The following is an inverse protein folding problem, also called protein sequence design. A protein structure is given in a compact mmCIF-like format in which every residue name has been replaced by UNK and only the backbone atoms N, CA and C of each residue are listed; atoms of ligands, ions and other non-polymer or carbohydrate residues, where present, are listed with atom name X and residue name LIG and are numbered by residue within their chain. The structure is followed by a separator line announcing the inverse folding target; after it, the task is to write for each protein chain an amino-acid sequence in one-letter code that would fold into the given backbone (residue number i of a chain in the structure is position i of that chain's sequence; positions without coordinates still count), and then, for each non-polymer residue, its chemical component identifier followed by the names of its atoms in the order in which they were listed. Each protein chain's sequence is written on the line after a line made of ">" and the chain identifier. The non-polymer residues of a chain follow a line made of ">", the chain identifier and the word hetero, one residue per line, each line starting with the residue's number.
data_IF_631265087083
#
_entry.id   IF_631265087083
#
_cell.length_a   1.000
_cell.length_b   1.000
_cell.length_c   1.000
_cell.angle_alpha   90.00
_cell.angle_beta   90.00
_cell.angle_gamma   90.00
#
_symmetry.space_group_name_H-M   'P 1'
#
loop_
_entity.id
_entity.type
_entity.pdbx_description
1 polymer ?
#
# COMPACT_ATOMS: atom_id res chain seq x y z
N UNK A 1 30.00 6.38 -12.79
CA UNK A 1 28.61 6.13 -11.95
C UNK A 1 28.57 7.22 -11.46
N UNK A 2 27.64 8.48 -11.89
CA UNK A 2 27.39 9.69 -10.94
C UNK A 2 26.13 8.78 -9.74
N UNK A 3 26.99 8.50 -8.23
CA UNK A 3 25.72 8.63 -7.02
C UNK A 3 24.78 9.85 -7.67
N UNK A 4 23.16 9.39 -7.56
CA UNK A 4 22.39 10.70 -6.91
C UNK A 4 22.22 10.30 -5.61
N UNK A 5 22.59 11.23 -5.13
CA UNK A 5 22.46 11.24 -3.28
C UNK A 5 21.12 11.38 -3.10
N UNK A 6 20.19 11.21 -3.83
CA UNK A 6 18.49 11.43 -3.66
C UNK A 6 18.20 9.79 -3.26
N UNK A 7 19.02 8.59 -3.90
CA UNK A 7 18.20 7.27 -3.58
C UNK A 7 18.82 6.57 -2.55
N UNK A 8 19.33 7.21 -2.20
CA UNK A 8 20.00 6.44 -0.61
C UNK A 8 19.46 6.82 0.57
N UNK A 9 18.80 8.06 0.79
CA UNK A 9 18.19 8.28 1.81
C UNK A 9 16.76 8.07 1.88
N UNK A 10 16.27 8.27 3.26
CA UNK A 10 14.77 7.63 3.53
C UNK A 10 13.70 9.20 2.97
N UNK A 11 13.05 8.90 2.23
CA UNK A 11 12.08 9.13 1.26
C UNK A 11 11.25 9.11 2.07
N UNK A 12 10.33 10.78 2.42
CA UNK A 12 8.52 10.83 2.79
C UNK A 12 8.22 11.81 1.87
N UNK A 13 7.07 11.55 1.86
CA UNK A 13 5.83 12.38 0.94
C UNK A 13 4.72 12.90 2.25
N UNK A 14 4.52 14.42 2.11
CA UNK A 14 3.68 14.59 2.65
C UNK A 14 2.21 14.70 1.95
N UNK A 15 0.72 14.38 2.48
CA UNK A 15 -0.35 14.14 1.83
C UNK A 15 -0.42 14.65 0.65
N UNK A 16 -0.46 13.95 -0.57
CA UNK A 16 -0.54 13.69 -1.79
C UNK A 16 -2.32 14.79 -1.95
N UNK A 17 -1.91 15.95 -2.56
CA UNK A 17 -2.71 16.74 -2.66
C UNK A 17 -3.84 16.35 -4.01
N UNK A 18 -5.36 15.95 -3.18
CA UNK A 18 -6.49 16.30 -4.56
C UNK A 18 -6.91 17.48 -5.14
N UNK A 19 -6.90 17.78 -6.56
CA UNK A 19 -7.16 18.41 -7.27
C UNK A 19 -8.63 19.46 -6.64
N UNK A 20 -9.15 20.52 -6.14
CA UNK A 20 -10.38 20.76 -6.53
C UNK A 20 -11.38 20.18 -7.58
N UNK A 21 -12.45 19.93 -7.31
CA UNK A 21 -13.29 20.11 -8.44
C UNK A 21 -13.66 21.55 -9.03
N UNK A 22 -13.73 22.23 -8.88
CA UNK A 22 -14.00 23.59 -9.30
C UNK A 22 -12.81 24.39 -9.76
N UNK A 23 -11.51 23.94 -9.79
CA UNK A 23 -10.46 24.12 -10.54
C UNK A 23 -10.54 23.66 -11.55
N UNK A 24 -10.20 21.99 -11.41
CA UNK A 24 -9.98 21.22 -12.42
C UNK A 24 -10.61 19.65 -11.97
N UNK A 25 -11.66 19.36 -12.92
CA UNK A 25 -12.05 17.79 -12.56
C UNK A 25 -11.23 16.63 -13.50
N UNK A 26 -10.43 15.90 -12.37
CA UNK A 26 -9.79 14.61 -12.64
C UNK A 26 -10.32 13.29 -11.89
N UNK A 27 -10.91 12.41 -12.96
CA UNK A 27 -10.88 10.82 -12.93
C UNK A 27 -9.75 10.34 -11.74
N UNK A 28 -10.69 9.12 -11.84
CA UNK A 28 -9.45 8.14 -11.45
C UNK A 28 -8.35 8.12 -12.51
N UNK A 29 -8.34 7.68 -13.83
CA UNK A 29 -7.53 7.46 -14.64
C UNK A 29 -6.60 8.58 -14.69
N UNK A 30 -7.15 9.84 -14.73
CA UNK A 30 -6.35 11.21 -14.97
C UNK A 30 -5.45 11.38 -13.70
N UNK A 31 -6.11 10.96 -12.37
CA UNK A 31 -5.35 11.10 -11.42
C UNK A 31 -4.25 9.99 -10.66
N UNK A 32 -4.30 9.15 -11.53
CA UNK A 32 -3.31 8.15 -11.30
C UNK A 32 -1.84 8.19 -11.68
N UNK A 33 -0.81 8.15 -10.94
CA UNK A 33 0.41 8.90 -10.46
C UNK A 33 1.60 7.91 -9.98
N UNK A 34 2.39 6.94 -10.81
CA UNK A 34 3.75 5.98 -9.97
C UNK A 34 4.51 7.14 -9.59
N UNK A 35 4.52 6.26 -8.39
CA UNK A 35 5.50 7.02 -6.80
C UNK A 35 7.19 6.36 -7.62
N UNK A 36 6.81 5.27 -7.65
CA UNK A 36 8.46 4.48 -7.16
C UNK A 36 7.61 3.10 -8.07
N UNK A 37 8.94 2.57 -8.00
CA UNK A 37 8.59 0.48 -9.19
C UNK A 37 9.80 0.55 -9.45
N UNK A 38 10.29 -1.13 -9.65
CA UNK A 38 11.09 -1.74 -10.22
C UNK A 38 10.73 -2.74 -11.19
N UNK A 39 11.32 -3.48 -12.12
CA UNK A 39 11.07 -4.38 -12.77
C UNK A 39 10.14 -4.11 -14.23
N UNK A 40 9.73 -5.03 -14.95
CA UNK A 40 9.08 -4.17 -16.06
C UNK A 40 7.92 -4.93 -16.62
N UNK A 41 6.58 -4.09 -16.78
CA UNK A 41 5.58 -5.15 -17.02
C UNK A 41 5.98 -6.05 -18.68
N UNK A 42 7.00 -5.60 -19.40
CA UNK A 42 6.94 -6.65 -20.55
C UNK A 42 7.45 -8.26 -20.38
N UNK A 43 8.48 -8.00 -19.18
CA UNK A 43 9.10 -9.46 -18.81
C UNK A 43 8.38 -9.97 -17.94
N UNK A 44 6.79 -9.40 -17.16
CA UNK A 44 6.03 -9.78 -16.26
C UNK A 44 6.69 -9.79 -15.11
N UNK A 45 7.76 -8.93 -14.32
CA UNK A 45 8.26 -9.28 -13.07
C UNK A 45 8.80 -8.25 -12.88
N UNK A 46 7.80 -7.54 -11.42
CA UNK A 46 8.06 -6.53 -11.06
C UNK A 46 6.98 -5.64 -10.18
N UNK A 47 6.83 -4.37 -9.91
CA UNK A 47 6.51 -3.82 -9.21
C UNK A 47 6.05 -2.31 -9.52
N UNK A 48 4.55 -1.58 -9.04
CA UNK A 48 4.65 -0.33 -9.56
C UNK A 48 3.74 0.06 -8.46
N UNK A 49 4.40 1.12 -7.47
CA UNK A 49 3.49 1.94 -6.13
C UNK A 49 2.87 3.28 -6.75
N UNK A 50 2.16 3.31 -6.87
CA UNK A 50 0.70 4.51 -7.31
C UNK A 50 0.16 5.18 -6.37
N UNK A 51 -0.01 6.95 -6.62
CA UNK A 51 -1.30 7.26 -5.81
C UNK A 51 -2.49 7.53 -7.16
N UNK A 52 -3.52 7.60 -6.27
CA UNK A 52 -4.73 8.21 -7.15
C UNK A 52 -5.11 9.76 -6.40
N UNK A 53 -5.72 10.41 -7.27
CA UNK A 53 -6.37 11.68 -6.47
C UNK A 53 -6.87 12.17 -7.75
N UNK A 54 -8.17 12.19 -7.29
CA UNK A 54 -9.28 12.49 -7.88
C UNK A 54 -10.44 13.14 -7.07
N UNK A 55 -11.44 13.75 -8.38
CA UNK A 55 -12.55 14.64 -7.39
C UNK A 55 -14.05 14.29 -8.48
N UNK A 56 -14.01 13.25 -9.71
CA UNK A 56 -14.85 13.15 -10.57
C UNK A 56 -15.30 11.53 -10.81
N UNK A 57 -15.94 11.38 -11.08
CA UNK A 57 -16.45 9.74 -11.68
C UNK A 57 -16.03 9.66 -12.88
N UNK A 58 -15.40 8.26 -13.57
CA UNK A 58 -15.54 7.91 -14.66
C UNK A 58 -16.43 7.64 -15.58
N UNK A 59 -17.32 9.00 -16.01
CA UNK A 59 -18.25 9.05 -17.10
C UNK A 59 -17.89 8.45 -18.41
N UNK A 60 -19.06 7.46 -19.07
CA UNK A 60 -18.33 6.33 -19.98
C UNK A 60 -16.98 6.56 -20.49
N UNK A 61 -16.51 6.29 -19.22
CA UNK A 61 -15.08 5.36 -19.56
C UNK A 61 -15.11 4.25 -18.40
N UNK A 62 -14.24 3.31 -18.90
CA UNK A 62 -13.53 2.30 -18.35
C UNK A 62 -11.66 2.18 -18.37
N UNK A 63 -11.26 1.16 -17.92
CA UNK A 63 -9.98 1.27 -17.68
C UNK A 63 -9.43 -0.32 -17.46
N UNK A 64 -8.72 -0.51 -17.98
CA UNK A 64 -8.00 -2.27 -18.44
C UNK A 64 -6.72 -2.30 -17.85
N UNK A 65 -6.20 -2.61 -17.15
CA UNK A 65 -4.59 -2.89 -17.24
C UNK A 65 -4.27 -4.51 -17.63
N UNK A 66 -3.60 -4.33 -18.58
CA UNK A 66 -3.09 -5.55 -19.05
C UNK A 66 -1.84 -5.98 -18.37
N UNK A 67 -1.20 -5.38 -17.73
CA UNK A 67 0.50 -5.34 -17.02
C UNK A 67 0.51 -6.32 -16.09
N UNK A 68 -0.71 -5.75 -15.36
CA UNK A 68 -0.82 -6.59 -13.54
C UNK A 68 -1.96 -6.40 -12.96
N UNK A 69 -1.87 -6.98 -11.55
CA UNK A 69 -3.43 -6.72 -10.92
C UNK A 69 -2.65 -5.70 -10.39
N UNK A 70 -4.28 -4.94 -9.49
CA UNK A 70 -4.07 -3.65 -8.91
C UNK A 70 -4.32 -4.33 -7.66
N UNK A 71 -3.82 -3.61 -6.21
CA UNK A 71 -4.85 -3.89 -5.21
C UNK A 71 -4.61 -2.10 -4.59
N UNK A 72 -5.89 -1.81 -4.69
CA UNK A 72 -5.86 -0.88 -4.36
C UNK A 72 -6.43 -0.43 -2.53
N UNK A 73 -6.01 0.88 -2.20
CA UNK A 73 -5.88 1.24 -0.97
C UNK A 73 -6.58 2.58 -0.72
N UNK A 74 -8.40 2.54 -0.43
CA UNK A 74 -8.69 4.17 -0.30
C UNK A 74 -8.15 4.75 1.17
N UNK A 75 -7.82 5.91 1.22
CA UNK A 75 -7.47 6.52 1.90
C UNK A 75 -8.29 7.71 2.59
N UNK A 76 -9.17 8.50 1.64
CA UNK A 76 -9.82 9.45 1.99
C UNK A 76 -11.03 8.86 0.69
N UNK A 77 -12.36 9.28 0.98
CA UNK A 77 -13.24 9.55 0.08
C UNK A 77 -13.65 7.73 -0.32
N UNK A 78 -14.89 7.56 -0.26
CA UNK A 78 -15.28 6.14 -1.15
C UNK A 78 -15.36 5.81 -2.31
N UNK A 79 -14.85 4.92 -2.93
CA UNK A 79 -15.09 4.50 -4.45
C UNK A 79 -16.52 3.44 -4.49
N UNK A 80 -17.20 3.60 -5.59
CA UNK A 80 -17.88 2.96 -6.15
C UNK A 80 -16.98 2.08 -7.39
N UNK A 81 -16.55 0.79 -7.32
CA UNK A 81 -15.54 0.08 -8.29
C UNK A 81 -17.10 -0.56 -9.40
N UNK A 82 -16.98 -0.53 -10.34
CA UNK A 82 -17.82 -1.47 -11.63
C UNK A 82 -17.09 -2.33 -12.13
N UNK A 83 -16.97 -3.44 -11.87
CA UNK A 83 -16.03 -4.53 -13.35
C UNK A 83 -16.61 -5.05 -14.08
N UNK A 84 -16.45 -5.68 -14.38
CA UNK A 84 -16.96 -7.14 -15.80
C UNK A 84 -18.17 -7.59 -14.78
N UNK A 85 -17.70 -8.23 -13.54
CA UNK A 85 -18.32 -9.11 -12.56
C UNK A 85 -18.84 -8.67 -11.29
N UNK A 86 -19.08 -7.32 -11.88
CA UNK A 86 -20.44 -6.31 -10.81
C UNK A 86 -19.62 -4.96 -9.72
N UNK A 87 -20.55 -4.67 -9.26
CA UNK A 87 -20.03 -3.62 -8.23
C UNK A 87 -19.31 -3.98 -7.12
N UNK A 88 -18.57 -3.26 -6.35
CA UNK A 88 -18.24 -3.12 -5.26
C UNK A 88 -18.10 -1.67 -4.65
N UNK A 89 -18.52 -1.45 -2.92
CA UNK A 89 -18.33 -0.61 -2.82
C UNK A 89 -16.76 -0.70 -1.89
N UNK A 90 -16.07 0.51 -1.67
CA UNK A 90 -14.91 0.46 -1.62
C UNK A 90 -14.76 1.88 -0.22
N UNK A 91 -14.76 1.06 0.79
CA UNK A 91 -14.12 2.43 1.99
C UNK A 91 -12.81 2.62 2.34
N UNK A 92 -12.41 3.50 2.93
CA UNK A 92 -11.18 3.73 3.41
C UNK A 92 -10.96 2.47 4.89
N UNK A 93 -10.03 1.61 4.98
CA UNK A 93 -9.51 0.75 5.49
C UNK A 93 -10.35 -0.24 5.08
N UNK A 94 -10.96 -0.58 3.88
CA UNK A 94 -11.11 -1.50 3.09
C UNK A 94 -9.52 -1.72 1.56
N UNK A 95 -9.66 -2.67 1.45
CA UNK A 95 -8.75 -3.16 0.34
C UNK A 95 -9.60 -3.47 -1.18
N UNK A 96 -9.49 -3.51 -2.14
CA UNK A 96 -9.87 -3.76 -3.39
C UNK A 96 -8.54 -4.36 -4.29
N UNK A 97 -9.03 -5.52 -4.43
CA UNK A 97 -8.11 -6.44 -6.12
C UNK A 97 -8.74 -6.56 -7.32
N UNK A 98 -8.16 -5.95 -8.10
CA UNK A 98 -8.52 -5.85 -9.38
C UNK A 98 -7.53 -6.46 -10.53
N UNK A 99 -8.20 -7.98 -10.99
CA UNK A 99 -6.67 -8.70 -11.36
C UNK A 99 -6.60 -8.10 -12.82
N UNK A 100 -5.47 -8.67 -13.62
CA UNK A 100 -4.65 -8.42 -15.13
C UNK A 100 -5.96 -8.89 -15.53
N UNK A 101 -6.32 -7.42 -16.69
CA UNK A 101 -7.42 -7.75 -17.97
C UNK A 101 -8.71 -7.65 -17.46
N UNK A 102 -8.72 -7.43 -16.26
CA UNK A 102 -10.52 -6.91 -16.29
C UNK A 102 -10.37 -5.65 -15.88
N UNK A 103 -11.83 -5.45 -16.92
CA UNK A 103 -12.49 -3.69 -17.46
C UNK A 103 -13.04 -3.24 -15.60
N UNK A 104 -12.73 -2.10 -15.22
CA UNK A 104 -13.53 -1.48 -14.85
C UNK A 104 -13.44 -0.04 -14.42
N UNK A 105 -14.75 0.28 -13.72
CA UNK A 105 -14.90 1.65 -13.99
C UNK A 105 -14.73 2.26 -12.39
N UNK A 106 -14.46 3.58 -12.00
CA UNK A 106 -14.50 4.20 -10.80
C UNK A 106 -15.21 5.11 -10.76
N UNK A 107 -16.62 4.86 -9.70
CA UNK A 107 -17.43 6.08 -9.20
C UNK A 107 -16.80 7.08 -8.17
N UNK A 108 -16.71 8.49 -8.03
CA UNK A 108 -16.25 9.23 -6.64
C UNK A 108 -17.25 9.99 -6.24
N UNK A 109 -17.72 10.01 -4.98
CA UNK A 109 -18.43 10.65 -4.27
C UNK A 109 -18.22 12.60 -3.94
N UNK A 110 -17.09 12.85 -3.54
CA UNK A 110 -16.43 13.90 -3.82
C UNK A 110 -14.64 13.85 -3.86
N UNK A 111 -13.97 14.28 -3.24
CA UNK A 111 -12.65 14.66 -3.08
C UNK A 111 -12.18 13.22 -2.53
N UNK A 112 -11.23 12.59 -3.90
CA UNK A 112 -10.68 11.27 -3.07
C UNK A 112 -9.77 11.17 -3.63
N UNK A 113 -8.86 9.97 -2.69
CA UNK A 113 -6.93 9.49 -2.54
C UNK A 113 -7.13 8.27 -2.36
N UNK A 114 -5.96 7.51 -2.54
CA UNK A 114 -5.85 6.12 -2.21
C UNK A 114 -4.32 5.87 -2.89
N UNK A 115 -4.06 4.64 -2.03
CA UNK A 115 -2.74 4.58 -3.60
C UNK A 115 -3.29 2.95 -3.79
N UNK A 116 -1.95 2.54 -4.49
CA UNK A 116 -2.15 1.38 -5.63
C UNK A 116 -0.78 0.47 -5.74
N UNK A 117 -1.08 -0.54 -5.34
CA UNK A 117 0.27 -1.93 -5.85
C UNK A 117 -0.11 -2.49 -6.84
N UNK A 118 0.75 -2.52 -7.70
CA UNK A 118 0.53 -2.95 -9.00
C UNK A 118 1.61 -4.21 -8.60
N UNK A 119 1.22 -5.51 -9.55
CA UNK A 119 2.29 -6.12 -9.44
C UNK A 119 2.26 -7.00 -11.09
N UNK A 120 3.37 -7.44 -11.54
CA UNK A 120 3.75 -7.94 -12.75
C UNK A 120 4.39 -9.47 -12.61
N UNK A 121 3.09 -9.81 -13.56
CA UNK A 121 3.50 -11.62 -13.27
C UNK A 121 3.02 -12.44 -12.36
N UNK A 122 2.36 -11.83 -11.53
CA UNK A 122 2.08 -12.99 -10.39
C UNK A 122 0.45 -12.48 -9.74
N UNK A 123 -0.34 -12.82 -8.71
CA UNK A 123 -1.24 -12.52 -8.64
C UNK A 123 -1.47 -12.31 -6.93
N UNK A 124 -2.10 -11.25 -6.27
CA UNK A 124 -2.38 -11.36 -4.56
C UNK A 124 -3.23 -12.40 -4.09
N UNK A 125 -2.54 -13.70 -3.34
CA UNK A 125 -2.81 -14.58 -2.51
C UNK A 125 -2.67 -14.54 -1.33
N UNK A 126 -3.36 -15.08 -0.35
CA UNK A 126 -3.39 -15.41 1.39
C UNK A 126 -1.83 -16.04 1.48
N UNK A 127 -0.73 -15.26 2.27
CA UNK A 127 0.38 -16.06 2.74
C UNK A 127 0.39 -16.95 2.95
N UNK A 128 1.13 -17.29 2.74
CA UNK A 128 1.53 -19.33 3.47
C UNK A 128 1.58 -19.06 5.34
N UNK A 129 1.14 -19.91 5.75
CA UNK A 129 1.22 -19.78 7.02
C UNK A 129 2.74 -19.70 7.91
N UNK A 130 3.91 -20.53 7.18
CA UNK A 130 4.94 -19.82 7.84
C UNK A 130 5.51 -21.18 8.22
N UNK A 131 6.85 -21.18 8.93
CA UNK A 131 6.95 -22.39 9.70
C UNK A 131 6.22 -22.91 11.02
N UNK A 132 6.39 -21.70 11.61
CA UNK A 132 5.33 -22.06 12.51
C UNK A 132 3.68 -21.48 12.62
N UNK A 133 3.04 -21.11 11.80
CA UNK A 133 1.61 -21.35 11.82
C UNK A 133 1.41 -19.58 11.64
N UNK A 134 1.99 -18.85 12.14
CA UNK A 134 1.61 -17.60 12.65
C UNK A 134 1.67 -16.00 11.66
N UNK A 135 1.86 -17.20 9.90
CA UNK A 135 1.15 -16.32 9.16
C UNK A 135 -0.70 -16.19 8.81
N UNK A 136 -0.79 -15.54 7.49
CA UNK A 136 -2.46 -15.67 7.12
C UNK A 136 -3.36 -15.69 8.22
N UNK A 137 -3.48 -14.85 8.63
CA UNK A 137 -4.06 -14.21 9.51
C UNK A 137 -5.27 -13.22 9.02
N UNK A 138 -5.38 -12.95 8.02
CA UNK A 138 -7.05 -12.66 6.99
C UNK A 138 -7.64 -13.89 6.60
N UNK A 139 -8.66 -14.08 7.24
CA UNK A 139 -9.94 -15.05 6.88
C UNK A 139 -10.30 -15.14 5.45
N UNK A 140 -10.46 -16.46 4.55
CA UNK A 140 -10.79 -16.15 3.17
C UNK A 140 -12.17 -16.07 3.49
N UNK A 141 -12.93 -16.29 3.87
CA UNK A 141 -14.66 -15.93 4.18
C UNK A 141 -14.86 -14.52 4.11
N UNK A 142 -13.73 -13.51 4.80
CA UNK A 142 -14.23 -12.31 4.49
C UNK A 142 -13.92 -11.44 4.00
N UNK A 143 -13.11 -12.01 2.74
CA UNK A 143 -13.31 -11.69 1.14
C UNK A 143 -14.25 -11.58 0.34
N UNK A 144 -14.75 -10.80 0.10
CA UNK A 144 -16.10 -10.13 -0.55
C UNK A 144 -16.33 -10.22 -2.42
N UNK A 145 -16.73 -11.16 -3.09
CA UNK A 145 -16.84 -10.90 -4.50
C UNK A 145 -17.81 -9.47 -4.71
N UNK A 146 -17.60 -8.98 -6.38
CA UNK A 146 -18.76 -8.03 -6.70
C UNK A 146 -20.00 -8.48 -6.40
N UNK A 147 -20.43 -7.67 -6.15
CA UNK A 147 -22.23 -8.09 -5.95
C UNK A 147 -22.94 -7.98 -7.74
N UNK A 148 -23.19 -8.75 -8.42
CA UNK A 148 -23.16 -9.19 -9.82
C UNK A 148 -24.30 -7.85 -10.43
N UNK A 149 -23.76 -7.53 -11.59
CA UNK A 149 -24.30 -6.72 -12.02
C UNK A 149 -24.11 -5.89 -13.63
N UNK A 150 -24.75 -5.36 -14.44
CA UNK A 150 -24.82 -5.18 -16.11
C UNK A 150 -25.27 -4.12 -16.59
N UNK A 151 -25.42 -3.50 -17.60
CA UNK A 151 -26.02 -2.82 -18.18
C UNK A 151 -26.24 -2.83 -19.45
N UNK A 152 -27.08 -2.21 -20.22
CA UNK A 152 -27.45 -2.34 -21.82
C UNK A 152 -27.93 -0.91 -22.13
N UNK A 153 -26.52 -0.54 -22.26
CA UNK A 153 -26.70 0.96 -22.47
C UNK A 153 -25.85 1.74 -23.84
N UNK A 154 -26.76 1.97 -24.90
CA UNK A 154 -25.94 2.79 -25.97
C UNK A 154 -25.56 4.05 -25.87
N UNK A 155 -24.08 4.68 -25.90
CA UNK A 155 -23.42 5.65 -25.85
C UNK A 155 -23.40 6.23 -27.29
N UNK A 156 -24.49 6.69 -28.14
CA UNK A 156 -23.61 7.32 -29.12
C UNK A 156 -22.36 8.39 -29.14
N UNK A 157 -22.54 9.22 -28.35
CA UNK A 157 -21.54 10.27 -27.65
C UNK A 157 -20.13 9.35 -28.05
N UNK A 158 -19.90 8.42 -27.41
CA UNK A 158 -18.78 7.33 -27.55
C UNK A 158 -18.61 7.27 -25.83
N UNK A 159 -18.40 6.10 -25.56
CA UNK A 159 -17.72 5.17 -24.46
C UNK A 159 -16.00 4.76 -24.77
N UNK A 160 -15.12 5.50 -23.67
CA UNK A 160 -13.68 5.27 -23.92
C UNK A 160 -13.64 4.14 -23.33
N UNK A 161 -12.73 3.04 -24.14
CA UNK A 161 -11.94 2.46 -23.60
C UNK A 161 -10.00 2.07 -23.57
N UNK A 162 -10.15 2.27 -21.78
CA UNK A 162 -8.97 3.02 -22.15
C UNK A 162 -8.19 1.41 -21.43
N UNK A 163 -7.06 1.58 -22.07
CA UNK A 163 -6.13 -0.03 -21.81
C UNK A 163 -4.68 0.21 -21.59
N UNK A 164 -3.85 -0.13 -20.17
CA UNK A 164 -2.77 0.09 -19.95
C UNK A 164 -2.09 -1.51 -20.34
N UNK A 165 -0.96 -1.29 -21.60
CA UNK A 165 -0.19 -2.23 -21.64
C UNK A 165 1.29 -1.76 -21.97
N UNK A 166 1.96 -2.60 -21.31
CA UNK A 166 3.75 -1.87 -21.25
C UNK A 166 4.03 -0.76 -21.23
N UNK A 167 3.35 -0.62 -19.84
CA UNK A 167 3.80 0.94 -19.10
C UNK A 167 3.32 2.36 -19.88
N UNK A 168 1.98 2.26 -20.91
CA UNK A 168 1.65 3.09 -21.86
C UNK A 168 0.35 2.82 -21.90
N UNK A 169 -0.31 3.90 -21.93
CA UNK A 169 -1.96 3.74 -22.08
C UNK A 169 -2.31 4.07 -23.62
N UNK A 170 -3.49 2.92 -24.03
CA UNK A 170 -4.14 3.40 -25.45
C UNK A 170 -5.46 3.46 -25.33
N UNK A 171 -6.06 4.07 -26.04
CA UNK A 171 -7.56 4.05 -26.06
C UNK A 171 -8.36 3.81 -27.24
N UNK A 172 -9.51 3.01 -27.06
CA UNK A 172 -10.78 3.13 -28.06
C UNK A 172 -11.69 3.45 -27.55
N UNK A 173 -12.80 3.81 -28.92
CA UNK A 173 -14.14 4.09 -28.76
C UNK A 173 -15.04 3.08 -29.56
N UNK A 174 -16.23 3.16 -28.08
CA UNK A 174 -16.96 2.16 -28.82
C UNK A 174 -18.42 3.33 -29.03
N UNK A 175 -19.54 2.58 -29.18
CA UNK A 175 -21.00 3.21 -28.95
C UNK A 175 -21.92 2.50 -28.17
N UNK A 176 -21.39 1.98 -27.58
CA UNK A 176 -21.90 0.94 -25.95
C UNK A 176 -20.96 0.84 -24.79
N UNK A 177 -21.69 0.77 -23.36
CA UNK A 177 -20.95 0.30 -22.59
C UNK A 177 -20.92 -1.12 -22.44
N UNK A 178 -18.79 -1.62 -22.28
CA UNK A 178 -18.95 -2.63 -22.02
C UNK A 178 -18.61 -3.49 -21.10
N UNK A 179 -19.56 -2.80 -20.23
CA UNK A 179 -20.57 -3.59 -19.03
C UNK A 179 -21.31 -4.48 -19.21
N UNK A 180 -22.15 -4.94 -20.65
CA UNK A 180 -23.24 -5.20 -20.95
C UNK A 180 -23.39 -6.84 -20.57
N UNK A 181 -22.78 -7.39 -20.03
CA UNK A 181 -22.60 -8.78 -19.35
C UNK A 181 -21.44 -8.80 -17.94
N UNK A 182 -22.86 -9.63 -17.24
CA UNK A 182 -21.95 -10.30 -16.42
C UNK A 182 -20.89 -11.35 -16.77
N UNK A 183 -19.39 -11.11 -16.25
CA UNK A 183 -18.67 -11.90 -16.72
C UNK A 183 -18.77 -13.25 -15.31
N UNK A 184 -18.51 -14.36 -15.70
CA UNK A 184 -18.87 -15.42 -14.82
C UNK A 184 -17.58 -15.74 -13.85
N UNK A 185 -17.40 -16.26 -12.99
CA UNK A 185 -16.08 -15.71 -11.62
C UNK A 185 -16.44 -17.10 -11.04
N UNK A 186 -15.22 -17.73 -11.23
CA UNK A 186 -14.69 -18.36 -10.25
C UNK A 186 -13.59 -18.55 -9.36
N UNK A 187 -12.60 -19.10 -9.46
CA UNK A 187 -11.98 -18.88 -8.43
C UNK A 187 -10.84 -17.18 -9.14
N UNK A 188 -10.57 -16.96 -9.85
CA UNK A 188 -10.18 -15.46 -10.75
C UNK A 188 -11.43 -14.79 -10.84
N UNK A 189 -11.60 -13.51 -9.65
CA UNK A 189 -12.56 -11.98 -9.49
C UNK A 189 -11.92 -11.83 -8.60
N UNK A 190 -12.68 -10.37 -8.89
CA UNK A 190 -11.98 -8.51 -8.01
C UNK A 190 -12.64 -9.41 -6.72
N UNK A 191 -12.14 -8.93 -5.92
CA UNK A 191 -12.71 -9.36 -4.30
C UNK A 191 -11.98 -7.75 -3.48
N UNK A 192 -12.73 -7.18 -2.58
CA UNK A 192 -12.55 -6.86 -1.61
C UNK A 192 -12.40 -7.09 0.06
N UNK A 193 -11.38 -6.75 0.74
CA UNK A 193 -11.12 -7.11 2.37
C UNK A 193 -11.19 -5.87 3.26
N UNK A 194 -12.19 -5.96 4.34
CA UNK A 194 -11.97 -5.58 5.13
C UNK A 194 -10.91 -4.97 5.85
N UNK A 195 -9.85 -4.67 6.50
CA UNK A 195 -9.05 -4.64 6.98
C UNK A 195 -8.95 -4.46 8.76
N UNK A 196 -10.51 -3.99 9.05
CA UNK A 196 -10.69 -4.20 10.51
C UNK A 196 -11.15 -5.46 10.70
N UNK A 197 -11.41 -6.90 10.00
CA UNK A 197 -11.42 -8.06 10.30
C UNK A 197 -10.17 -8.80 10.39
N UNK A 198 -9.15 -8.34 10.17
CA UNK A 198 -7.85 -8.99 10.46
C UNK A 198 -7.90 -8.85 11.82
N UNK A 199 -6.91 -10.23 12.04
CA UNK A 199 -6.85 -11.20 13.32
C UNK A 199 -5.44 -10.24 13.59
N UNK A 200 -5.37 -9.81 14.28
CA UNK A 200 -3.62 -9.46 14.93
C UNK A 200 -3.56 -10.76 16.09
N UNK A 201 -2.45 -10.77 16.12
CA UNK A 201 -1.74 -11.60 16.78
C UNK A 201 -0.11 -10.85 17.05
N UNK A 202 0.12 -11.05 18.40
CA UNK A 202 1.66 -10.46 18.77
C UNK A 202 2.21 -11.45 19.75
N UNK A 203 3.24 -11.21 19.72
CA UNK A 203 4.42 -11.83 20.43
C UNK A 203 4.14 -11.71 22.00
N UNK A 204 3.98 -12.23 23.12
CA UNK A 204 4.43 -12.28 24.37
C UNK A 204 5.68 -12.58 25.06
N UNK A 205 6.27 -11.93 25.87
CA UNK A 205 7.19 -12.42 26.73
C UNK A 205 8.35 -11.72 25.95
N UNK A 206 9.14 -12.47 25.60
CA UNK A 206 10.72 -11.97 24.79
C UNK A 206 10.77 -11.38 23.48
N UNK A 207 9.77 -12.20 22.96
CA UNK A 207 10.15 -11.69 21.42
C UNK A 207 9.69 -10.67 21.03
N UNK A 208 9.77 -10.86 19.80
CA UNK A 208 9.93 -9.07 18.87
C UNK A 208 9.01 -9.63 17.61
N UNK A 209 8.28 -8.67 17.13
CA UNK A 209 6.65 -8.79 16.44
C UNK A 209 7.69 -9.10 15.02
N UNK A 210 7.98 -10.60 14.50
CA UNK A 210 8.01 -10.56 13.01
C UNK A 210 6.70 -9.59 12.31
N UNK A 211 7.29 -8.53 11.14
CA UNK A 211 6.36 -8.09 10.66
C UNK A 211 5.38 -8.61 9.61
N UNK A 212 5.94 -10.11 9.21
CA UNK A 212 5.44 -11.21 8.55
C UNK A 212 4.29 -11.52 8.94
N UNK A 213 4.04 -11.23 10.38
CA UNK A 213 2.38 -11.83 10.72
C UNK A 213 1.54 -10.63 11.13
N UNK A 214 1.88 -9.42 10.33
CA UNK A 214 0.56 -8.66 9.73
C UNK A 214 0.62 -8.65 8.05
N UNK A 215 1.03 -10.08 7.87
CA UNK A 215 1.17 -9.47 6.08
C UNK A 215 -0.69 -10.32 6.35
N UNK A 216 -1.44 -9.25 5.07
CA UNK A 216 -2.46 -9.56 4.58
C UNK A 216 -3.19 -10.50 3.44
N UNK A 217 -2.00 -9.62 2.46
CA UNK A 217 -2.02 -10.33 1.16
C UNK A 217 -0.05 -10.36 0.70
N UNK A 218 -0.24 -11.49 0.00
CA UNK A 218 1.10 -11.73 -0.73
C UNK A 218 0.89 -12.07 -1.99
N UNK A 219 2.16 -11.63 -3.24
CA UNK A 219 2.27 -11.52 -4.74
C UNK A 219 3.52 -12.90 -4.81
N UNK A 220 3.63 -14.15 -4.30
CA UNK A 220 4.94 -14.96 -4.77
C UNK A 220 5.54 -14.57 -5.93
N UNK A 221 7.09 -14.43 -6.01
CA UNK A 221 7.56 -14.83 -6.67
C UNK A 221 7.99 -15.97 -7.25
N UNK A 222 8.76 -16.53 -8.23
CA UNK A 222 9.26 -17.74 -8.74
C UNK A 222 10.50 -18.62 -8.01
N UNK A 223 11.04 -17.65 -7.29
CA UNK A 223 12.15 -17.75 -5.83
C UNK A 223 11.38 -18.49 -4.52
N UNK A 224 10.65 -19.65 -4.51
CA UNK A 224 10.77 -20.04 -2.82
C UNK A 224 11.03 -19.05 -1.14
N UNK A 225 10.13 -19.11 -1.10
CA UNK A 225 10.01 -18.38 -0.15
C UNK A 225 10.53 -16.28 -0.07
N UNK A 226 10.13 -15.95 -1.61
CA UNK A 226 10.90 -14.52 -1.62
C UNK A 226 9.26 -14.22 -2.43
N UNK A 227 8.81 -13.28 -1.63
CA UNK A 227 7.94 -12.14 -2.43
C UNK A 227 7.94 -11.42 -3.65
N UNK A 228 7.74 -10.75 -4.78
CA UNK A 228 7.24 -10.30 -5.36
C UNK A 228 7.22 -8.73 -4.36
N UNK A 229 5.95 -8.82 -3.73
CA UNK A 229 5.20 -7.60 -2.68
C UNK A 229 4.22 -8.73 -1.92
N UNK A 230 4.40 -7.53 -0.90
CA UNK A 230 3.71 -7.94 0.52
C UNK A 230 2.96 -6.93 0.42
N UNK A 231 1.62 -6.96 1.16
CA UNK A 231 0.96 -5.89 1.80
C UNK A 231 0.43 -5.88 3.11
N UNK A 232 0.80 -5.53 3.92
CA UNK A 232 1.53 -5.52 5.48
C UNK A 232 0.37 -4.28 6.10
N UNK A 233 -0.20 -4.86 7.51
CA UNK A 233 -0.87 -3.97 7.77
C UNK A 233 -0.71 -3.36 9.53
N UNK A 234 -0.86 -2.08 10.34
CA UNK A 234 -0.41 -1.88 11.22
C UNK A 234 -1.60 -1.32 12.03
N UNK A 235 -2.44 -2.49 12.52
CA UNK A 235 -3.82 -2.02 13.32
C UNK A 235 -3.82 -1.93 14.79
N UNK A 236 -5.10 -1.14 14.98
CA UNK A 236 -5.22 -1.28 16.66
C UNK A 236 -4.86 -2.74 17.54
N UNK A 237 -4.20 -2.50 18.11
CA UNK A 237 -3.60 -4.22 18.77
C UNK A 237 -2.92 -3.94 20.38
N UNK A 238 -3.16 -5.14 21.12
CA UNK A 238 -2.33 -4.72 22.36
C UNK A 238 -0.96 -5.33 22.75
N UNK A 239 -0.23 -4.52 23.01
CA UNK A 239 1.59 -4.25 22.97
C UNK A 239 1.39 -5.23 24.53
N UNK A 240 1.92 -6.13 24.24
CA UNK A 240 1.85 -7.44 25.67
C UNK A 240 3.17 -7.92 25.73
N UNK A 241 4.42 -7.63 24.66
CA UNK A 241 5.60 -7.84 24.86
C UNK A 241 6.19 -7.55 26.05
N UNK A 242 7.38 -8.63 26.96
CA UNK A 242 7.85 -8.45 27.98
C UNK A 242 9.29 -8.50 27.57
N UNK A 243 10.45 -7.41 28.27
CA UNK A 243 11.53 -7.12 28.04
C UNK A 243 12.16 -7.13 26.84
N UNK A 244 11.17 -6.47 25.76
CA UNK A 244 11.09 -5.96 24.66
C UNK A 244 10.59 -4.60 24.71
N UNK A 245 11.62 -4.12 23.45
CA UNK A 245 11.37 -2.57 22.91
C UNK A 245 9.90 -2.51 21.65
N UNK A 246 9.15 -1.74 22.33
CA UNK A 246 7.90 -2.19 21.36
C UNK A 246 7.67 -1.59 19.69
N UNK A 247 8.27 -0.26 19.94
CA UNK A 247 7.88 0.21 18.39
C UNK A 247 8.90 -0.29 17.46
N UNK A 248 8.90 -0.18 16.28
CA UNK A 248 9.82 -1.55 15.46
C UNK A 248 11.48 -0.61 15.90
N UNK A 249 11.89 -1.25 16.43
CA UNK A 249 13.77 -1.24 16.43
C UNK A 249 14.53 -1.01 15.04
N UNK A 250 15.06 0.05 15.43
CA UNK A 250 16.33 -0.04 14.28
C UNK A 250 17.00 -1.43 13.40
N UNK A 251 16.80 -1.23 12.31
CA UNK A 251 17.27 -2.41 11.13
C UNK A 251 17.39 -2.42 9.59
N UNK A 252 17.75 -3.00 9.32
CA UNK A 252 17.78 -3.20 7.57
C UNK A 252 17.35 -4.55 7.23
N UNK A 253 16.19 -4.05 6.25
CA UNK A 253 15.34 -5.32 5.57
C UNK A 253 16.15 -5.15 3.84
N UNK A 254 16.17 -7.00 3.87
CA UNK A 254 16.52 -7.29 2.47
C UNK A 254 15.30 -6.72 1.00
N UNK A 255 14.13 -6.24 1.94
CA UNK A 255 13.23 -5.58 1.15
C UNK A 255 13.21 -4.06 1.08
N UNK A 256 12.74 -3.49 0.23
CA UNK A 256 12.32 -2.06 0.11
C UNK A 256 10.77 -2.00 0.76
N UNK A 257 10.77 -1.07 1.57
CA UNK A 257 9.35 -0.98 2.34
C UNK A 257 8.81 0.62 1.88
N UNK A 258 7.70 -0.05 1.00
CA UNK A 258 6.71 1.80 1.14
C UNK A 258 5.80 1.73 2.32
N UNK A 259 5.49 2.87 2.95
CA UNK A 259 4.45 2.66 4.23
C UNK A 259 3.44 4.40 3.45
N UNK A 260 2.46 3.76 4.10
CA UNK A 260 1.07 4.92 3.92
C UNK A 260 -0.09 4.42 4.95
N UNK A 261 -0.32 6.02 5.39
CA UNK A 261 -1.27 5.88 6.61
C UNK A 261 -2.78 6.34 6.26
N UNK A 262 -3.63 4.94 6.17
CA UNK A 262 -4.73 5.85 5.94
C UNK A 262 -5.74 6.55 6.91
N UNK A 263 -5.33 6.20 8.57
CA UNK A 263 -6.12 6.96 9.40
C UNK A 263 -5.20 7.15 10.93
N UNK A 264 -5.13 8.38 11.54
CA UNK A 264 -4.40 8.42 12.84
C UNK A 264 -3.09 8.36 12.93
N UNK A 265 -2.52 8.57 13.83
CA UNK A 265 -0.91 8.50 13.74
C UNK A 265 -0.09 7.26 14.19
N UNK A 266 0.96 7.69 13.36
CA UNK A 266 2.08 6.04 13.25
C UNK A 266 2.46 6.46 14.70
N UNK A 267 2.47 5.03 15.36
CA UNK A 267 3.53 5.08 16.56
C UNK A 267 5.12 5.18 16.44
N UNK A 268 5.77 4.82 15.47
CA UNK A 268 6.97 4.67 15.42
C UNK A 268 7.39 6.23 14.94
N UNK A 269 6.57 7.48 14.82
CA UNK A 269 6.87 8.42 14.02
C UNK A 269 5.67 9.68 14.48
N UNK A 270 5.99 10.50 15.87
CA UNK A 270 4.78 11.14 16.19
C UNK A 270 4.46 12.44 15.45
N UNK A 271 5.84 13.23 14.45
CA UNK A 271 5.29 13.87 13.77
C UNK A 271 5.69 13.71 12.05
N UNK A 272 5.02 14.38 11.35
CA UNK A 272 5.54 14.34 10.08
C UNK A 272 5.05 13.50 9.02
N UNK A 273 4.25 11.82 9.61
CA UNK A 273 4.27 10.83 8.61
C UNK A 273 2.16 11.09 9.00
N UNK A 274 1.73 12.30 7.56
CA UNK A 274 0.35 12.32 8.03
C UNK A 274 -0.45 11.49 7.12
N UNK A 275 -1.44 11.07 7.28
CA UNK A 275 -2.83 10.11 6.36
C UNK A 275 -3.12 10.65 5.18
N UNK A 276 -2.42 10.34 3.96
CA UNK A 276 -2.27 10.38 2.71
C UNK A 276 -0.68 10.65 2.14
N UNK A 277 -0.20 10.49 3.10
CA UNK A 277 1.04 10.77 2.50
C UNK A 277 2.15 9.53 2.61
N UNK A 278 3.61 9.59 2.70
CA UNK A 278 4.02 8.29 2.17
C UNK A 278 5.16 8.21 2.93
N UNK A 279 6.12 6.96 3.02
CA UNK A 279 7.34 7.27 3.27
C UNK A 279 8.22 5.90 1.87
N UNK A 280 9.39 5.65 1.75
CA UNK A 280 10.30 4.76 1.66
C UNK A 280 11.32 4.40 1.86
N UNK A 281 11.87 3.06 2.45
CA UNK A 281 12.90 3.10 3.17
C UNK A 281 13.01 2.14 2.12
N UNK A 282 14.33 2.21 1.34
CA UNK A 282 14.88 1.38 0.30
C UNK A 282 15.90 -0.13 0.71
N UNK A 283 15.31 -0.59 0.20
CA UNK A 283 16.15 -1.95 0.66
C UNK A 283 17.85 -1.93 1.50
N UNK A 284 18.05 -2.75 2.43
CA UNK A 284 19.42 -2.43 3.21
C UNK A 284 19.43 -0.88 3.65
N UNK A 285 18.84 0.06 3.54
CA UNK A 285 19.05 1.31 4.59
C UNK A 285 18.12 1.09 6.09
N UNK A 286 19.41 1.48 6.72
CA UNK A 286 19.36 1.23 7.77
C UNK A 286 17.92 2.31 8.64
N UNK A 287 17.14 1.38 9.28
CA UNK A 287 15.75 2.46 9.83
C UNK A 287 15.47 2.19 10.69
N UNK A 288 14.70 2.85 11.17
CA UNK A 288 13.34 3.05 12.85
C UNK A 288 12.96 4.22 13.02
N UNK A 289 12.34 3.89 14.57
CA UNK A 289 11.24 5.23 15.02
C UNK A 289 11.86 6.49 14.88
N UNK A 290 11.71 7.64 15.42
CA UNK A 290 12.15 8.39 15.20
C UNK A 290 13.23 9.12 17.00
N UNK A 291 14.16 10.24 16.69
CA UNK A 291 14.35 10.23 17.90
C UNK A 291 13.99 9.76 19.00
N UNK A 292 12.64 10.78 19.13
CA UNK A 292 11.88 11.08 20.48
C UNK A 292 11.05 9.98 20.64
N UNK A 293 10.82 9.11 20.19
CA UNK A 293 9.93 7.69 20.29
C UNK A 293 10.99 6.71 20.31
N UNK A 294 12.49 7.03 20.05
CA UNK A 294 13.38 5.88 20.70
C UNK A 294 13.76 5.93 22.04
N UNK A 295 14.30 7.33 22.76
CA UNK A 295 14.11 7.82 23.64
C UNK A 295 13.16 7.44 24.68
N UNK A 296 11.93 7.75 24.49
CA UNK A 296 10.83 7.86 25.05
C UNK A 296 10.80 6.00 25.75
N UNK A 297 10.73 5.50 24.23
CA UNK A 297 10.43 4.05 24.49
C UNK A 297 11.27 3.01 24.71
N UNK A 298 12.72 3.58 25.08
CA UNK A 298 13.79 3.01 25.27
C UNK A 298 13.88 2.71 27.27
N UNK A 299 13.31 3.89 28.08
CA UNK A 299 12.82 4.27 29.19
C UNK A 299 11.64 3.72 29.57
N UNK A 300 10.81 3.27 29.25
CA UNK A 300 9.25 3.31 29.27
C UNK A 300 8.99 1.59 29.67
N UNK A 301 8.14 1.84 30.99
CA UNK A 301 8.12 0.54 31.39
C UNK A 301 6.93 -0.09 30.74
N UNK A 302 7.71 -1.39 30.69
CA UNK A 302 7.09 -2.56 29.59
C UNK A 302 5.80 -2.76 30.52
N UNK A 303 4.86 -2.76 30.02
CA UNK A 303 3.39 -3.32 30.66
C UNK A 303 2.47 -3.20 29.20
N UNK A 304 1.52 -4.37 29.51
CA UNK A 304 0.11 -4.40 28.14
C UNK A 304 0.30 -3.52 28.17
N UNK A 305 -0.01 -2.30 26.88
CA UNK A 305 -0.99 -1.51 26.68
C UNK A 305 -1.52 -1.56 25.22
N UNK A 306 -2.50 -0.63 24.72
CA UNK A 306 -2.60 -0.42 23.26
C UNK A 306 -2.28 0.48 22.83
N UNK A 307 -2.24 -0.06 21.62
CA UNK A 307 -0.82 0.63 20.59
C UNK A 307 -2.03 0.87 19.26
N UNK A 308 -1.58 2.02 18.41
CA UNK A 308 -1.99 2.35 17.47
C UNK A 308 -3.87 2.39 17.57
N UNK A 309 -4.02 2.71 18.58
CA UNK A 309 -5.61 3.34 18.53
C UNK A 309 -6.08 4.17 17.60
N UNK A 310 -6.79 4.24 17.01
CA UNK A 310 -7.50 5.08 15.72
C UNK A 310 -6.80 4.78 14.42
N UNK A 311 -5.82 3.95 14.47
CA UNK A 311 -4.56 4.40 13.34
C UNK A 311 -5.10 3.33 12.80
N UNK A 312 -4.68 3.36 11.56
CA UNK A 312 -4.31 2.27 10.43
C UNK A 312 -3.45 2.64 8.89
N UNK A 313 -1.98 2.17 9.45
CA UNK A 313 -0.84 2.18 8.46
C UNK A 313 -0.65 0.68 7.59
N UNK A 314 -0.43 1.22 6.83
CA UNK A 314 0.53 -0.27 5.78
C UNK A 314 0.86 0.09 5.59
N UNK A 315 1.79 -1.14 4.84
CA UNK A 315 3.31 -1.07 3.90
C UNK A 315 3.25 -2.50 2.73
N UNK A 316 3.56 -1.66 2.20
CA UNK A 316 3.72 -2.46 0.78
C UNK A 316 5.54 -2.64 0.78
N UNK A 317 5.69 -3.87 0.63
CA UNK A 317 7.16 -4.63 1.11
C UNK A 317 7.64 -5.13 -0.20
N UNK A 318 8.85 -5.51 -0.94
CA UNK A 318 9.05 -5.86 -2.02
C UNK A 318 10.37 -6.57 -1.89
N UNK A 319 10.79 -7.39 -2.88
CA UNK A 319 12.30 -7.47 -2.62
C UNK A 319 13.07 -6.80 -3.69
N UNK A 320 12.30 -6.05 -4.43
CA UNK A 320 13.01 -5.30 -5.33
C UNK A 320 13.80 -3.52 -4.87
N UNK A 321 14.86 -3.25 -5.32
CA UNK A 321 15.45 -2.35 -5.27
C UNK A 321 14.45 -1.04 -5.65
N UNK A 322 13.79 -0.22 -5.19
CA UNK A 322 12.97 0.57 -5.98
C UNK A 322 13.36 1.99 -6.52
N UNK A 323 13.23 2.55 -8.10
CA UNK A 323 13.66 3.48 -8.32
C UNK A 323 12.42 4.62 -8.22
N UNK A 324 12.49 5.58 -7.64
CA UNK A 324 11.37 6.57 -7.73
C UNK A 324 11.55 7.64 -9.09
N UNK A 325 10.30 7.65 -9.08
CA UNK A 325 9.86 8.54 -10.53
C UNK A 325 10.12 10.25 -10.50
N UNK A 326 10.32 10.98 -11.62
CA UNK A 326 10.40 12.53 -11.68
C UNK A 326 9.52 12.78 -10.67
N UNK A 327 7.87 12.10 -10.97
CA UNK A 327 6.98 13.15 -10.56
C UNK A 327 7.01 12.82 -9.25
N UNK A 328 7.26 11.66 -8.30
CA UNK A 328 7.39 11.35 -7.38
C UNK A 328 8.98 12.53 -6.42
N UNK A 329 9.83 12.56 -6.78
CA UNK A 329 10.62 13.22 -6.49
C UNK A 329 10.57 15.07 -6.46
N UNK A 330 9.79 15.53 -7.59
CA UNK A 330 9.88 16.87 -8.18
C UNK A 330 8.19 17.31 -8.56
N UNK A 331 7.58 16.49 -9.30
CA UNK A 331 6.41 17.02 -10.24
C UNK A 331 5.12 16.77 -9.13
N UNK A 332 4.64 16.12 -8.02
CA UNK A 332 3.99 15.81 -7.15
C UNK A 332 4.15 17.18 -5.58
N UNK A 333 5.24 17.32 -5.79
CA UNK A 333 6.07 18.91 -4.92
C UNK A 333 5.45 18.47 -3.79
N UNK A 334 5.15 17.39 -3.08
CA UNK A 334 5.23 16.82 -1.62
C UNK A 334 6.16 16.19 -1.10
N UNK A 335 7.48 15.80 -1.72
CA UNK A 335 8.46 15.73 -1.03
C UNK A 335 9.18 16.09 0.03
N UNK A 336 8.94 15.87 1.16
CA UNK A 336 9.87 16.62 2.67
C UNK A 336 11.55 16.29 2.45
N UNK A 337 11.32 17.26 2.51
CA UNK A 337 13.54 17.69 2.49
C UNK A 337 13.81 17.66 3.95
N UNK A 338 12.67 17.50 4.88
CA UNK A 338 12.84 17.90 6.00
C UNK A 338 13.06 17.09 7.29
N UNK A 339 12.66 15.58 6.67
CA UNK A 339 12.86 13.73 6.96
C UNK A 339 13.42 13.61 8.41
N UNK A 340 15.22 13.81 7.21
CA UNK A 340 16.39 13.13 8.16
C UNK A 340 16.80 13.68 9.47
N UNK A 341 15.80 14.93 9.60
CA UNK A 341 16.19 15.91 10.77
C UNK A 341 15.46 15.10 11.92
N UNK A 342 14.59 14.01 11.83
CA UNK A 342 14.14 13.63 12.67
C UNK A 342 15.05 12.47 13.49
N UNK A 343 16.02 12.31 13.19
CA UNK A 343 17.06 11.33 13.35
C UNK A 343 18.08 12.34 14.20
N UNK A 344 18.44 13.33 13.79
CA UNK A 344 19.98 14.61 14.33
C UNK A 344 19.96 14.82 15.61
N UNK A 345 18.38 13.93 16.51
CA UNK A 345 18.73 14.23 17.77
C UNK A 345 19.20 12.98 18.79
N UNK A 346 19.40 12.28 18.08
CA UNK A 346 19.26 10.87 18.33
C UNK A 346 21.00 10.57 19.22
N UNK A 347 20.99 10.20 20.39
CA UNK A 347 22.13 10.41 21.27
C UNK A 347 23.03 8.71 21.09
N UNK A 348 24.17 8.43 20.74
CA UNK A 348 25.02 7.40 20.91
C UNK A 348 24.98 7.12 22.35
N UNK A 349 24.33 5.95 23.11
CA UNK A 349 24.29 4.86 23.89
C UNK A 349 25.45 3.98 23.93
N UNK A 350 26.18 3.67 23.38
CA UNK A 350 27.64 2.96 22.99
C UNK A 350 28.70 3.30 24.46
N UNK A 351 28.40 2.08 25.10
CA UNK A 351 29.24 1.98 25.82
C UNK A 351 30.70 1.05 26.10
N UNK A 352 31.59 1.38 25.77
CA UNK A 352 32.68 0.53 25.44
C UNK A 352 33.14 -0.30 26.47
N UNK A 353 33.05 0.11 27.67
CA UNK A 353 33.29 -0.88 29.09
C UNK A 353 32.08 -1.99 29.31
N UNK A 354 30.71 -2.07 28.02
CA UNK A 354 29.86 -2.66 28.88
C UNK A 354 30.17 -4.06 28.30
N UNK A 355 29.74 -5.17 29.09
CA UNK A 355 30.19 -6.66 29.05
C UNK A 355 28.80 -7.47 29.46
N UNK A 356 28.69 -8.76 28.53
CA UNK A 356 27.36 -8.96 28.80
C UNK A 356 27.65 -9.63 30.45
N UNK A 357 26.26 -9.66 30.90
CA UNK A 357 26.41 -9.95 32.61
C UNK A 357 26.12 -11.91 32.03
N UNK A 358 27.07 -12.69 32.92
CA UNK A 358 27.14 -13.95 32.40
C UNK A 358 25.68 -14.08 33.00
N UNK A 359 24.86 -15.33 31.95
CA UNK A 359 23.58 -15.67 32.14
C UNK A 359 24.16 -17.09 32.85
#
# INVERSE_FOLDING_TARGET
>A
MKWSQIQTRHLRWLPFTIPKSTEKKVDFVAGLHTICGAGDAKTRNGIGIHVYTCNTSMVNRCFNNSDGDFLIVPQQGDILITTDFGKMMVEPNEICVVQQGMRFSVDVFGETRGYILEVYGAHFELPDLGPIGANGLANPRDFLCPVAWYEDRQVPSGYTVINKYQGKLFSCQQDFSPFNVVAWHGNYTPYKYNLKNFMVINCVAFDHADPSIFTVLTAKSTKPGVAIADFVIFPPRWGVADNTFRPPYYHRNCMSEFMGLITGHYEAKEEGFLPGGGSLHSMMTPHGPDADCFEKNSTAELKPERVAEGTMAFMFESCFSMAVTKWGLQTCQRLDKSYYQCWETLRSHFNPNWRPSKQ
#
